data_IF_301470857569
#
_entry.id   IF_301470857569
#
_cell.length_a   1.000
_cell.length_b   1.000
_cell.length_c   1.000
_cell.angle_alpha   90.00
_cell.angle_beta   90.00
_cell.angle_gamma   90.00
#
_symmetry.space_group_name_H-M   'P 1'
#
loop_
_entity.id
_entity.type
_entity.pdbx_description
1 polymer ?
#
# COMPACT_ATOMS: atom_id res chain seq x y z
N UNK A 1 -2.64 16.63 -4.42
CA UNK A 1 -1.96 16.10 -5.85
C UNK A 1 -1.78 15.07 -6.18
N UNK A 2 -2.98 14.57 -6.56
CA UNK A 2 -3.03 13.03 -6.93
C UNK A 2 -2.36 12.71 -8.14
N UNK A 3 -1.58 13.81 -9.04
CA UNK A 3 -1.36 13.64 -10.54
C UNK A 3 0.35 13.17 -10.35
N UNK A 4 1.37 14.46 -9.25
CA UNK A 4 2.35 14.24 -8.70
C UNK A 4 2.94 12.96 -7.88
N UNK A 5 1.50 12.48 -7.71
CA UNK A 5 1.88 11.47 -6.63
C UNK A 5 2.14 10.13 -7.05
N UNK A 6 1.26 9.97 -7.68
CA UNK A 6 1.49 8.93 -8.70
C UNK A 6 2.46 8.70 -9.72
N UNK A 7 3.51 9.57 -10.14
CA UNK A 7 4.38 9.36 -10.98
C UNK A 7 5.59 9.16 -10.09
N UNK A 8 6.17 9.24 -8.83
CA UNK A 8 6.56 9.54 -7.89
C UNK A 8 6.38 8.17 -7.47
N UNK A 9 5.16 7.49 -6.90
CA UNK A 9 4.89 5.72 -7.04
C UNK A 9 5.49 5.11 -7.75
N UNK A 10 5.13 5.43 -9.24
CA UNK A 10 5.75 4.40 -10.69
C UNK A 10 6.96 4.77 -10.91
N UNK A 11 7.78 5.29 -10.45
CA UNK A 11 8.98 5.68 -10.48
C UNK A 11 10.20 4.58 -9.39
N UNK A 12 9.11 4.84 -7.91
CA UNK A 12 9.93 4.17 -6.67
C UNK A 12 9.37 2.27 -7.07
N UNK A 13 8.27 1.98 -7.68
CA UNK A 13 7.79 0.81 -8.28
C UNK A 13 9.11 0.33 -9.23
N UNK A 14 8.93 1.02 -10.32
CA UNK A 14 10.47 0.83 -11.17
C UNK A 14 12.01 0.62 -10.38
N UNK A 15 12.07 1.44 -9.25
CA UNK A 15 13.48 0.91 -8.46
C UNK A 15 13.04 -0.36 -8.09
N UNK A 16 12.07 -0.76 -7.26
CA UNK A 16 11.86 -2.12 -6.63
C UNK A 16 12.05 -3.03 -7.53
N UNK A 17 11.12 -3.09 -8.76
CA UNK A 17 11.19 -4.04 -9.52
C UNK A 17 12.38 -4.43 -10.76
N UNK A 18 13.05 -3.43 -10.78
CA UNK A 18 14.33 -3.15 -12.02
C UNK A 18 15.80 -3.47 -10.90
N UNK A 19 15.65 -2.68 -10.07
CA UNK A 19 16.63 -2.19 -9.14
C UNK A 19 17.16 -3.21 -7.91
N UNK A 20 15.74 -4.28 -7.73
CA UNK A 20 16.13 -4.81 -6.68
C UNK A 20 15.69 -3.63 -5.33
N UNK A 21 15.44 -2.51 -4.88
CA UNK A 21 15.65 -1.82 -4.14
C UNK A 21 14.27 -2.08 -3.17
N UNK A 22 14.31 -1.76 -1.71
CA UNK A 22 12.75 -2.12 -0.83
C UNK A 22 12.34 -0.87 -0.38
N UNK A 23 11.04 -0.66 -0.84
CA UNK A 23 10.32 0.44 -0.67
C UNK A 23 9.27 0.10 0.83
N UNK A 24 9.14 1.17 1.71
CA UNK A 24 8.45 0.63 2.55
C UNK A 24 7.92 2.54 2.16
N UNK A 25 5.90 2.36 2.45
CA UNK A 25 5.42 3.12 2.55
C UNK A 25 3.78 3.29 3.45
N UNK A 26 3.66 4.48 4.28
CA UNK A 26 2.28 4.46 4.64
C UNK A 26 1.42 5.43 4.18
N UNK A 27 0.39 4.79 3.51
CA UNK A 27 -0.85 5.69 3.05
C UNK A 27 -1.95 5.44 3.21
N UNK A 28 -3.21 6.10 3.30
CA UNK A 28 -4.61 5.96 3.65
C UNK A 28 -5.41 5.83 2.07
N UNK A 29 -4.84 5.56 1.30
CA UNK A 29 -5.16 5.84 0.10
C UNK A 29 -4.82 3.77 -0.67
N UNK A 30 -6.32 3.40 -0.96
CA UNK A 30 -6.11 2.33 -1.12
C UNK A 30 -5.46 2.22 -2.81
N UNK A 31 -5.56 2.79 -3.90
CA UNK A 31 -4.77 2.74 -4.75
C UNK A 31 -3.50 2.88 -4.80
N UNK A 32 -2.95 3.68 -4.27
CA UNK A 32 -1.59 3.62 -3.66
C UNK A 32 -0.95 2.53 -2.91
N UNK A 33 -1.87 1.78 -1.99
CA UNK A 33 -1.49 0.69 -1.60
C UNK A 33 -1.32 -0.44 -2.29
N UNK A 34 -2.09 -0.44 -2.98
CA UNK A 34 -2.40 -1.22 -4.34
C UNK A 34 -0.80 -2.05 -5.26
N UNK A 35 -0.17 -0.89 -5.13
CA UNK A 35 0.97 -0.78 -5.47
C UNK A 35 2.20 -1.58 -4.89
N UNK A 36 1.79 -2.12 -3.61
CA UNK A 36 2.95 -2.92 -2.90
C UNK A 36 2.47 -4.43 -3.40
N UNK A 37 3.64 -4.74 -3.02
CA UNK A 37 3.69 -6.22 -2.99
C UNK A 37 2.70 -7.27 -2.12
N UNK A 38 2.66 -6.18 -0.85
CA UNK A 38 2.17 -6.65 0.31
C UNK A 38 1.52 -5.65 1.16
N UNK A 39 0.66 -5.55 2.11
CA UNK A 39 0.15 -4.38 2.45
C UNK A 39 0.01 -4.85 3.99
N UNK A 40 0.30 -4.23 4.76
CA UNK A 40 0.19 -4.65 6.45
C UNK A 40 -1.15 -3.07 7.09
N UNK A 41 -1.74 -4.18 7.64
CA UNK A 41 -2.79 -2.99 8.10
C UNK A 41 -3.02 -3.05 9.94
N UNK A 42 -2.68 -1.73 10.39
CA UNK A 42 -2.09 -1.35 11.49
C UNK A 42 -3.60 -0.57 12.09
N UNK A 43 -3.63 -1.25 13.62
CA UNK A 43 -4.48 -1.47 14.27
C UNK A 43 -4.36 -1.09 15.80
N UNK A 44 -4.43 -0.12 16.00
CA UNK A 44 -3.98 0.23 17.87
C UNK A 44 -2.27 0.16 18.01
N UNK A 45 -1.54 0.62 16.93
CA UNK A 45 0.23 0.56 17.25
C UNK A 45 0.01 -1.00 16.93
N UNK A 46 -0.47 -1.72 16.34
CA UNK A 46 0.25 -3.04 16.15
C UNK A 46 -0.44 -3.68 14.94
N UNK A 47 0.44 -4.37 14.35
CA UNK A 47 -0.24 -4.98 13.12
C UNK A 47 -1.19 -6.34 13.49
N UNK A 48 -2.32 -6.05 12.41
CA UNK A 48 -3.48 -6.77 13.39
C UNK A 48 -3.72 -7.70 11.42
N UNK A 49 -2.94 -7.70 10.65
CA UNK A 49 -3.41 -7.87 9.61
C UNK A 49 -2.49 -7.84 8.30
N UNK A 50 -2.24 -9.14 7.24
CA UNK A 50 -1.55 -9.01 6.53
C UNK A 50 -2.56 -9.20 4.92
N UNK A 51 -1.92 -8.55 3.74
CA UNK A 51 -2.42 -9.34 2.19
C UNK A 51 -1.10 -8.76 1.47
N UNK A 52 -0.71 -9.88 0.79
CA UNK A 52 -0.28 -10.09 0.23
C UNK A 52 -1.10 -9.61 -1.82
N UNK A 53 -0.61 -9.99 -2.59
CA UNK A 53 -1.54 -9.11 -3.87
C UNK A 53 -2.60 -8.45 -4.28
N UNK A 54 -2.20 -7.36 -2.87
CA UNK A 54 -3.46 -6.44 -2.43
C UNK A 54 -4.43 -5.91 -3.84
N UNK A 55 -5.43 -5.85 -3.89
CA UNK A 55 -6.40 -4.86 -4.81
C UNK A 55 -6.96 -3.78 -3.91
N UNK A 56 -7.46 -2.92 -4.96
CA UNK A 56 -7.57 -1.35 -3.99
C UNK A 56 -9.21 -1.76 -3.08
N UNK A 57 -9.90 -2.69 -3.75
CA UNK A 57 -11.62 -3.08 -3.38
C UNK A 57 -10.94 -3.67 -2.24
N UNK A 58 -10.24 -4.80 -2.02
CA UNK A 58 -9.82 -5.83 -0.88
C UNK A 58 -9.38 -5.03 0.43
N UNK A 59 -8.45 -3.74 0.06
CA UNK A 59 -7.67 -2.97 0.96
C UNK A 59 -8.68 -2.54 1.57
N UNK A 60 -9.80 -1.75 1.17
CA UNK A 60 -10.46 -0.57 1.22
C UNK A 60 -12.06 -1.52 2.45
N UNK A 61 -12.21 -2.88 1.82
CA UNK A 61 -12.94 -3.94 2.64
C UNK A 61 -12.41 -4.14 3.81
N UNK A 62 -10.86 -4.43 4.02
CA UNK A 62 -10.17 -5.01 5.44
C UNK A 62 -9.74 -3.68 5.90
N UNK A 63 -9.84 -2.32 5.82
CA UNK A 63 -9.71 -1.36 6.17
C UNK A 63 -11.05 -0.76 6.73
N UNK A 64 -12.06 -0.97 6.56
CA UNK A 64 -13.41 -0.97 7.17
C UNK A 64 -13.65 -1.52 8.50
N UNK A 65 -12.89 -2.33 8.31
CA UNK A 65 -13.05 -3.46 9.32
C UNK A 65 -12.22 -3.59 10.52
N UNK A 66 -11.30 -2.50 10.34
CA UNK A 66 -10.02 -2.36 11.08
C UNK A 66 -10.64 -1.02 12.34
N UNK A 67 -11.04 -0.23 11.24
CA UNK A 67 -11.44 1.21 12.03
C UNK A 67 -12.68 1.27 12.79
N UNK A 68 -12.81 -0.05 13.23
CA UNK A 68 -14.57 0.00 14.19
C UNK A 68 -14.26 0.02 15.60
#
# INVERSE_FOLDING_TARGET
>A
DSTTGGEVLDFLRTAVDDLGQTMVMVTHDANAAATANRVLFLGDGKIVSEMEDPTPDAILDRAKHIGG
#
